data_IF_618910301021
#
_entry.id   IF_618910301021
#
_cell.length_a   1.000
_cell.length_b   1.000
_cell.length_c   1.000
_cell.angle_alpha   90.00
_cell.angle_beta   90.00
_cell.angle_gamma   90.00
#
_symmetry.space_group_name_H-M   'P 1'
#
loop_
_entity.id
_entity.type
_entity.pdbx_description
1 polymer ?
#
# COMPACT_ATOMS: atom_id res chain seq x y z
N UNK A 1 32.77 -2.46 -12.62
CA UNK A 1 32.31 -2.12 -12.46
C UNK A 1 31.65 -2.62 -12.27
N UNK A 2 31.78 -2.76 -12.43
CA UNK A 2 30.97 -2.85 -12.80
C UNK A 2 30.47 -2.92 -11.93
N UNK A 3 30.21 -2.99 -11.68
CA UNK A 3 29.59 -3.71 -11.44
C UNK A 3 29.19 -2.66 -10.98
N UNK A 4 29.64 -2.87 -10.65
CA UNK A 4 28.94 -1.93 -10.44
C UNK A 4 27.93 -1.99 -10.86
N UNK A 5 27.55 -1.68 -11.95
CA UNK A 5 26.37 -1.32 -12.61
C UNK A 5 25.24 -2.03 -12.27
N UNK A 6 25.21 -3.10 -12.27
CA UNK A 6 23.99 -4.05 -12.00
C UNK A 6 23.34 -3.08 -11.02
N UNK A 7 24.18 -3.19 -9.71
CA UNK A 7 23.08 -3.40 -8.87
C UNK A 7 22.30 -2.28 -8.22
N UNK A 8 23.07 -1.19 -8.95
CA UNK A 8 22.55 0.10 -8.87
C UNK A 8 21.06 0.24 -9.43
N UNK A 9 20.96 -0.48 -10.86
CA UNK A 9 19.85 -0.01 -11.34
C UNK A 9 19.07 -0.86 -10.57
N UNK A 10 19.14 -1.84 -10.06
CA UNK A 10 18.00 -2.18 -8.76
C UNK A 10 17.62 -1.06 -8.05
N UNK A 11 18.04 -0.68 -7.76
CA UNK A 11 17.66 0.40 -6.52
C UNK A 11 16.98 1.49 -7.05
N UNK A 12 17.57 1.82 -7.94
CA UNK A 12 16.71 2.27 -8.72
C UNK A 12 15.21 2.54 -9.32
N UNK A 13 15.36 1.15 -9.63
CA UNK A 13 14.04 0.79 -10.24
C UNK A 13 13.15 0.81 -9.10
N UNK A 14 13.53 0.30 -7.91
CA UNK A 14 12.38 -0.05 -6.28
C UNK A 14 12.17 1.21 -5.97
N UNK A 15 12.77 2.10 -6.06
CA UNK A 15 12.90 3.23 -5.30
C UNK A 15 11.37 3.99 -6.30
N UNK A 16 11.90 3.79 -7.15
CA UNK A 16 10.66 4.84 -8.03
C UNK A 16 9.14 4.27 -8.71
N UNK A 17 9.07 3.05 -7.83
CA UNK A 17 8.08 2.32 -8.42
C UNK A 17 6.54 2.98 -7.65
N UNK A 18 5.91 3.77 -8.56
CA UNK A 18 4.89 4.82 -8.30
C UNK A 18 3.12 4.35 -7.94
N UNK A 19 2.54 3.85 -7.35
CA UNK A 19 1.01 3.49 -7.21
C UNK A 19 -0.04 4.01 -6.93
N UNK A 20 -1.27 3.65 -7.15
CA UNK A 20 -1.99 4.55 -6.93
C UNK A 20 -3.44 3.39 -6.29
N UNK A 21 -4.05 3.69 -5.68
CA UNK A 21 -4.81 3.05 -5.31
C UNK A 21 -6.28 2.79 -6.17
N UNK A 22 -6.53 1.60 -7.13
CA UNK A 22 -7.69 1.60 -7.98
C UNK A 22 -8.84 2.04 -7.45
N UNK A 23 -9.65 2.77 -8.13
CA UNK A 23 -10.74 3.46 -8.40
C UNK A 23 -11.61 1.68 -8.15
N UNK A 24 -12.96 2.35 -7.57
CA UNK A 24 -13.73 1.64 -7.30
C UNK A 24 -13.68 0.83 -5.76
N UNK A 25 -12.19 1.21 -5.25
CA UNK A 25 -12.49 -0.02 -3.65
C UNK A 25 -12.66 1.27 -2.61
N UNK A 26 -13.14 0.91 -1.61
CA UNK A 26 -13.46 1.86 -0.47
C UNK A 26 -13.41 1.15 0.77
N UNK A 27 -12.71 1.91 1.53
CA UNK A 27 -12.50 1.28 3.23
C UNK A 27 -13.84 1.45 3.83
N UNK A 28 -14.31 0.20 4.79
CA UNK A 28 -15.32 0.38 5.38
C UNK A 28 -15.39 -0.30 6.91
N UNK A 29 -16.40 0.24 7.58
CA UNK A 29 -16.11 -0.73 8.72
C UNK A 29 -17.48 -1.51 8.98
N UNK A 30 -16.74 -3.02 9.18
CA UNK A 30 -18.32 -3.48 8.98
C UNK A 30 -17.71 -4.75 10.45
N UNK A 31 -18.97 -4.92 11.22
CA UNK A 31 -18.95 -5.35 11.87
C UNK A 31 -17.40 -5.13 13.53
N UNK A 32 -17.16 -3.85 13.27
CA UNK A 32 -16.02 -3.34 13.78
C UNK A 32 -14.52 -4.02 13.31
N UNK A 33 -14.60 -4.37 12.04
CA UNK A 33 -13.63 -4.71 11.42
C UNK A 33 -13.62 -3.83 9.95
N UNK A 34 -12.31 -3.36 9.77
CA UNK A 34 -11.98 -2.33 8.83
C UNK A 34 -11.60 -3.68 7.70
N UNK A 35 -12.50 -3.43 6.13
CA UNK A 35 -12.63 -3.91 5.19
C UNK A 35 -12.57 -2.98 4.06
N UNK A 36 -11.80 -3.63 2.94
CA UNK A 36 -11.58 -2.68 1.90
C UNK A 36 -12.67 -3.72 1.03
N UNK A 37 -13.33 -2.73 0.14
CA UNK A 37 -15.11 -3.73 -0.96
C UNK A 37 -15.34 -2.59 -2.03
N UNK A 38 -15.60 -3.45 -2.82
CA UNK A 38 -15.46 -3.07 -4.06
C UNK A 38 -16.89 -2.30 -4.43
N UNK A 39 -16.77 -1.20 -4.87
CA UNK A 39 -18.34 -0.66 -4.66
C UNK A 39 -18.28 0.11 -6.60
N UNK A 40 -19.51 0.67 -6.94
CA UNK A 40 -20.39 0.99 -8.33
C UNK A 40 -19.27 0.10 -9.33
N UNK A 41 -18.80 0.07 -10.40
CA UNK A 41 -19.05 -0.40 -11.24
C UNK A 41 -17.91 -1.67 -10.93
N UNK A 42 -17.26 -1.85 -10.26
CA UNK A 42 -16.76 -2.83 -9.40
C UNK A 42 -17.32 -3.83 -8.71
N UNK A 43 -18.71 -3.65 -9.10
CA UNK A 43 -19.13 -4.45 -7.77
C UNK A 43 -19.22 -6.05 -8.49
N UNK A 44 -18.85 -6.46 -9.87
CA UNK A 44 -18.38 -8.06 -9.82
C UNK A 44 -17.52 -8.46 -9.42
N UNK A 45 -16.79 -7.61 -8.70
CA UNK A 45 -15.51 -8.01 -7.61
C UNK A 45 -15.77 -7.69 -6.36
N UNK A 46 -17.05 -7.68 -5.92
CA UNK A 46 -17.39 -7.50 -4.31
C UNK A 46 -16.67 -8.38 -3.60
N UNK A 47 -16.62 -9.93 -4.62
CA UNK A 47 -16.17 -10.65 -3.41
C UNK A 47 -14.44 -10.32 -3.17
N UNK A 48 -14.08 -9.72 -3.58
CA UNK A 48 -12.96 -9.41 -2.96
C UNK A 48 -12.68 -8.11 -1.99
N UNK A 49 -12.83 -9.01 -0.60
CA UNK A 49 -12.96 -8.33 0.50
C UNK A 49 -11.25 -8.27 0.82
N UNK A 50 -11.11 -7.28 2.01
CA UNK A 50 -9.12 -7.37 1.95
C UNK A 50 -9.87 -6.73 3.75
N UNK A 51 -9.51 -7.64 4.53
CA UNK A 51 -9.62 -6.83 6.36
C UNK A 51 -8.43 -6.36 6.16
N UNK A 52 -8.30 -5.52 7.22
CA UNK A 52 -7.35 -4.50 7.36
C UNK A 52 -6.99 -4.28 9.15
N UNK A 53 -5.91 -4.43 9.66
CA UNK A 53 -5.72 -3.82 11.24
C UNK A 53 -5.59 -2.20 10.90
N UNK A 54 -5.88 -1.96 12.24
CA UNK A 54 -5.80 -0.40 12.59
C UNK A 54 -4.98 0.25 11.57
N UNK A 55 -3.84 -0.09 11.40
CA UNK A 55 -2.75 -0.01 11.41
C UNK A 55 -2.83 0.35 9.69
N UNK A 56 -2.75 -0.87 9.09
CA UNK A 56 -3.13 -0.86 7.45
C UNK A 56 -4.18 -0.12 6.99
N UNK A 57 -5.25 0.30 7.84
CA UNK A 57 -6.56 1.05 7.46
C UNK A 57 -5.70 2.37 7.32
N UNK A 58 -4.98 2.75 8.24
CA UNK A 58 -4.89 4.22 8.54
C UNK A 58 -4.16 4.47 7.48
N UNK A 59 -3.05 3.85 6.53
CA UNK A 59 -2.29 3.62 5.74
C UNK A 59 -3.20 3.88 4.52
N UNK A 60 -4.08 2.87 4.10
CA UNK A 60 -4.73 3.24 3.17
C UNK A 60 -5.79 4.41 3.24
N UNK A 61 -5.92 5.12 3.93
CA UNK A 61 -6.48 6.12 4.29
C UNK A 61 -5.02 7.86 3.55
N UNK A 62 -3.82 7.19 4.12
CA UNK A 62 -2.79 8.04 3.48
C UNK A 62 -3.15 7.77 2.26
N UNK A 63 -2.80 6.80 1.74
CA UNK A 63 -2.45 6.30 0.49
C UNK A 63 -3.44 7.18 -0.17
N UNK A 64 -5.13 7.06 -0.13
CA UNK A 64 -5.95 7.94 -0.70
C UNK A 64 -5.65 8.80 -0.93
N UNK A 65 -5.16 9.85 0.24
CA UNK A 65 -5.14 11.32 0.48
C UNK A 65 -3.66 11.39 -0.24
N UNK A 66 -2.88 10.79 -0.44
CA UNK A 66 -1.57 11.15 -1.74
C UNK A 66 -1.90 11.03 -2.73
N UNK A 67 -2.64 10.21 -3.14
CA UNK A 67 -3.05 9.41 -4.67
C UNK A 67 -2.07 8.71 -5.42
N UNK A 68 -0.48 9.47 -5.52
CA UNK A 68 0.29 8.73 -6.24
C UNK A 68 0.97 8.50 -5.21
N UNK A 69 1.39 7.33 -5.00
CA UNK A 69 2.43 6.87 -3.76
C UNK A 69 3.04 5.55 -3.63
N UNK A 70 4.61 5.60 -2.93
CA UNK A 70 5.46 4.48 -3.23
C UNK A 70 5.58 3.71 -1.67
N UNK A 71 6.18 2.70 -1.28
CA UNK A 71 6.38 2.61 -0.83
C UNK A 71 7.43 3.00 0.35
N UNK A 72 8.55 4.09 -0.21
CA UNK A 72 8.85 5.07 0.61
C UNK A 72 8.04 5.87 1.33
N UNK A 73 6.78 6.41 0.40
CA UNK A 73 6.17 7.43 0.63
C UNK A 73 5.58 7.18 2.05
N UNK A 74 4.82 5.91 2.17
CA UNK A 74 3.84 5.24 2.72
C UNK A 74 4.98 5.10 4.02
N UNK A 75 5.75 4.58 3.93
CA UNK A 75 7.04 4.38 5.22
C UNK A 75 7.07 5.49 6.03
N UNK A 76 6.93 6.56 5.36
CA UNK A 76 7.82 7.77 6.08
C UNK A 76 6.37 8.44 6.99
N UNK A 77 5.36 8.41 6.38
CA UNK A 77 4.13 8.34 7.11
C UNK A 77 4.31 7.29 8.19
N UNK A 78 4.20 6.73 8.29
CA UNK A 78 4.58 5.22 8.82
C UNK A 78 5.29 6.10 10.09
N UNK A 79 6.31 5.87 10.03
CA UNK A 79 7.84 6.92 10.57
C UNK A 79 7.13 7.62 11.73
N UNK A 80 5.88 9.24 10.97
CA UNK A 80 5.73 10.45 11.56
C UNK A 80 4.96 9.76 12.60
N UNK A 81 4.00 8.80 12.32
CA UNK A 81 2.93 9.16 13.18
C UNK A 81 2.99 7.65 13.93
N UNK A 82 4.20 6.45 14.17
CA UNK A 82 4.33 5.35 14.83
C UNK A 82 6.36 5.36 15.31
N UNK A 83 5.86 4.89 16.30
CA UNK A 83 7.34 4.61 16.95
C UNK A 83 7.85 3.30 16.11
N UNK A 84 8.36 3.64 14.71
CA UNK A 84 9.29 2.27 14.30
C UNK A 84 10.36 3.03 13.54
N UNK A 85 11.50 1.75 13.34
CA UNK A 85 12.52 2.35 12.31
C UNK A 85 12.22 2.63 10.67
N UNK A 86 12.99 3.71 10.47
CA UNK A 86 12.77 3.20 9.03
C UNK A 86 12.66 2.22 8.03
N UNK A 87 13.75 1.00 8.61
CA UNK A 87 13.79 0.06 8.06
C UNK A 87 12.50 -1.11 8.10
N UNK A 88 12.33 -0.58 9.40
CA UNK A 88 10.96 -2.00 10.09
C UNK A 88 9.52 -1.50 9.09
N UNK A 89 9.35 0.32 9.05
CA UNK A 89 8.36 0.80 7.93
C UNK A 89 8.37 0.39 6.76
N UNK A 90 9.57 0.05 5.82
CA UNK A 90 9.17 0.01 4.74
C UNK A 90 9.55 -1.87 4.36
N UNK A 91 9.72 -2.80 5.49
CA UNK A 91 9.19 -3.82 5.29
C UNK A 91 7.89 -4.06 5.45
N UNK A 92 7.79 -3.66 6.68
CA UNK A 92 6.36 -3.46 6.85
C UNK A 92 4.92 -3.06 5.83
N UNK A 93 5.50 -2.14 5.20
CA UNK A 93 4.70 -1.24 3.74
C UNK A 93 5.04 -1.80 2.94
N UNK A 94 5.91 -2.69 2.42
CA UNK A 94 6.41 -3.27 1.38
C UNK A 94 5.60 -4.55 1.57
N UNK A 95 5.57 -5.19 2.10
CA UNK A 95 4.80 -6.80 2.99
C UNK A 95 2.82 -6.69 2.89
N UNK A 96 2.93 -5.08 3.38
CA UNK A 96 1.22 -4.79 3.03
C UNK A 96 0.36 -4.43 1.61
N UNK A 97 1.60 -3.55 1.11
CA UNK A 97 1.30 -3.35 -0.61
C UNK A 97 1.50 -4.71 -1.13
N UNK A 98 2.28 -5.59 -1.01
CA UNK A 98 2.20 -6.67 -1.77
C UNK A 98 0.40 -7.87 -1.38
N UNK A 99 0.56 -8.07 -0.14
CA UNK A 99 -0.76 -7.88 -0.25
C UNK A 99 -1.94 -7.26 -0.80
N UNK A 100 -2.26 -6.06 -0.87
CA UNK A 100 -2.75 -5.17 -1.78
C UNK A 100 -2.55 -5.56 -3.22
N UNK A 101 -1.70 -5.87 -3.49
CA UNK A 101 -1.40 -6.00 -4.70
C UNK A 101 -2.03 -7.77 -5.70
N UNK A 102 -1.87 -8.43 -4.36
CA UNK A 102 -2.89 -9.94 -4.81
C UNK A 102 -3.88 -9.86 -4.68
N UNK A 103 -4.39 -8.69 -4.36
CA UNK A 103 -6.27 -8.53 -4.35
C UNK A 103 -6.44 -7.74 -5.57
N UNK A 104 -5.29 -6.93 -5.88
CA UNK A 104 -5.95 -6.47 -7.09
C UNK A 104 -6.32 -4.81 -6.26
N UNK A 105 -5.79 -4.50 -5.53
CA UNK A 105 -6.58 -3.19 -4.93
C UNK A 105 -5.52 -1.90 -5.54
N UNK A 106 -4.19 -2.23 -5.79
CA UNK A 106 -3.27 -1.24 -6.30
C UNK A 106 -3.21 -1.22 -7.75
N UNK A 107 -3.02 -0.12 -8.39
CA UNK A 107 -2.64 -0.47 -9.75
C UNK A 107 -1.42 0.89 -9.89
#
# INVERSE_FOLDING_TARGET
MVLAAPHEKILISNIQTIMRLRKGFVLREVCGERVIMGEGLGAINFGKLLALNETAAWLWQQAQAMGDFTVESLAEKLCEEYDVTADEAKADVAEMIAEWQKVDVVE
#
